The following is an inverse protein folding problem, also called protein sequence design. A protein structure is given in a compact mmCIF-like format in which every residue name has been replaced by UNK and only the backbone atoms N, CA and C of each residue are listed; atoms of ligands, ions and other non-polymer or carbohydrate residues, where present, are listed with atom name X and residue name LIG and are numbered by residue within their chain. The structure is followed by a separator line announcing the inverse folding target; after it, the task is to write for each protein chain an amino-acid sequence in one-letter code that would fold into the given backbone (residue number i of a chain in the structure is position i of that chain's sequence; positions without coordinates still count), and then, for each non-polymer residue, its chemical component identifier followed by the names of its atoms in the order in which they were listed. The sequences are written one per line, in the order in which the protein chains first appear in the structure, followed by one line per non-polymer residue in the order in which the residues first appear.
data_IF_600071535367
#
_entry.id   IF_600071535367
#
_cell.length_a   1.000
_cell.length_b   1.000
_cell.length_c   1.000
_cell.angle_alpha   90.00
_cell.angle_beta   90.00
_cell.angle_gamma   90.00
#
_symmetry.space_group_name_H-M   'P 1'
#
loop_
_entity.id
_entity.type
_entity.pdbx_description
1 polymer ?
#
# COMPACT_ATOMS: atom_id res chain seq x y z
N UNK A 1 -8.87 -18.27 14.22
CA UNK A 1 -9.12 -17.72 12.99
C UNK A 1 -9.91 -18.45 11.93
N UNK A 2 -11.24 -17.89 11.22
CA UNK A 2 -12.24 -18.18 10.95
C UNK A 2 -11.46 -18.71 9.47
N UNK A 3 -12.38 -19.16 8.46
CA UNK A 3 -12.33 -19.00 7.21
C UNK A 3 -12.39 -17.58 6.62
N UNK A 4 -13.36 -16.92 6.79
CA UNK A 4 -13.60 -15.30 6.55
C UNK A 4 -12.60 -14.34 6.52
N UNK A 5 -11.82 -14.75 8.24
CA UNK A 5 -10.61 -13.97 8.25
C UNK A 5 -9.62 -14.46 7.54
N UNK A 6 -9.56 -15.67 7.32
CA UNK A 6 -8.07 -16.10 6.65
C UNK A 6 -8.37 -15.64 4.90
N UNK A 7 -9.85 -15.68 4.34
CA UNK A 7 -9.76 -15.19 3.06
C UNK A 7 -9.21 -13.88 2.75
N UNK A 8 -10.12 -12.61 4.29
CA UNK A 8 -10.00 -11.67 4.12
C UNK A 8 -8.29 -11.11 4.18
N UNK A 9 -7.41 -11.50 4.82
CA UNK A 9 -6.08 -11.59 5.35
C UNK A 9 -5.46 -11.63 3.58
N UNK A 10 -5.78 -12.72 3.61
CA UNK A 10 -5.13 -13.19 2.17
C UNK A 10 -5.55 -12.36 1.22
N UNK A 11 -6.64 -12.06 0.60
CA UNK A 11 -7.37 -10.85 -0.21
C UNK A 11 -6.10 -9.40 -0.45
N UNK A 12 -5.90 -9.17 0.94
CA UNK A 12 -5.45 -7.92 1.55
C UNK A 12 -3.82 -7.95 1.13
N UNK A 13 -3.16 -9.52 1.75
CA UNK A 13 -1.81 -9.47 1.27
C UNK A 13 -1.90 -9.72 -0.50
N UNK A 14 -2.69 -10.24 -1.36
CA UNK A 14 -2.51 -10.28 -2.58
C UNK A 14 -2.37 -8.54 -3.63
N UNK A 15 -3.22 -8.17 -2.73
CA UNK A 15 -3.56 -6.55 -3.34
C UNK A 15 -2.33 -5.84 -3.13
N UNK A 16 -1.42 -5.99 -1.68
CA UNK A 16 -0.57 -5.44 -1.31
C UNK A 16 0.73 -5.79 -2.51
N UNK A 17 0.75 -7.06 -2.37
CA UNK A 17 1.77 -7.09 -3.65
C UNK A 17 1.82 -6.85 -5.07
N UNK A 18 0.75 -6.67 -5.59
CA UNK A 18 0.10 -5.83 -6.84
C UNK A 18 0.84 -4.53 -6.68
N UNK A 19 0.42 -3.93 -5.15
CA UNK A 19 0.72 -2.43 -5.41
C UNK A 19 2.14 -2.34 -5.37
N UNK A 20 3.23 -3.28 -4.53
CA UNK A 20 4.41 -3.13 -4.66
C UNK A 20 4.90 -3.56 -5.94
N UNK A 21 4.67 -4.75 -6.64
CA UNK A 21 4.96 -4.89 -8.49
C UNK A 21 4.94 -3.23 -8.97
N UNK A 22 3.30 -2.86 -9.12
CA UNK A 22 3.78 -1.72 -9.84
C UNK A 22 4.34 -0.77 -9.77
N UNK A 23 4.90 -0.64 -8.32
CA UNK A 23 5.30 0.94 -7.72
C UNK A 23 7.18 0.51 -8.14
N UNK A 24 7.39 -0.88 -8.19
CA UNK A 24 9.00 -1.14 -8.56
C UNK A 24 8.88 -1.28 -9.87
N UNK A 25 8.12 -2.18 -10.85
CA UNK A 25 8.08 -1.86 -12.40
C UNK A 25 8.10 -0.45 -12.94
N UNK A 26 7.25 0.90 -11.95
CA UNK A 26 7.15 1.51 -12.31
C UNK A 26 8.24 2.65 -12.26
N UNK A 27 9.25 2.38 -11.07
CA UNK A 27 10.46 3.20 -10.69
C UNK A 27 11.22 3.12 -11.69
N UNK A 28 11.28 1.27 -12.40
CA UNK A 28 12.55 1.06 -13.05
C UNK A 28 12.31 1.19 -14.42
N UNK A 29 11.21 1.82 -15.15
CA UNK A 29 10.44 2.24 -16.29
C UNK A 29 11.34 3.92 -16.87
N UNK A 30 11.15 4.43 -15.65
CA UNK A 30 11.80 6.13 -15.81
C UNK A 30 10.88 6.74 -16.66
N UNK A 31 9.72 6.28 -16.55
CA UNK A 31 8.42 7.03 -16.86
C UNK A 31 7.70 7.78 -15.66
N UNK A 32 8.14 8.91 -15.15
CA UNK A 32 7.76 9.80 -14.37
C UNK A 32 6.76 10.13 -13.89
N UNK A 33 6.38 10.71 -14.94
CA UNK A 33 4.92 11.21 -15.26
C UNK A 33 3.55 10.18 -15.27
N UNK A 34 3.68 9.36 -16.17
CA UNK A 34 3.11 7.82 -15.41
C UNK A 34 3.36 7.42 -14.30
N UNK A 35 4.16 7.37 -13.76
CA UNK A 35 4.25 6.98 -12.05
C UNK A 35 3.84 7.63 -10.93
N UNK A 36 3.80 9.34 -11.29
CA UNK A 36 3.48 9.83 -10.09
C UNK A 36 1.65 9.62 -9.86
N UNK A 37 1.06 9.68 -11.02
CA UNK A 37 -0.43 8.91 -11.25
C UNK A 37 -0.58 7.78 -10.66
N UNK A 38 0.08 7.02 -10.93
CA UNK A 38 0.14 5.11 -10.46
C UNK A 38 0.07 5.04 -9.20
N UNK A 39 1.32 6.14 -8.33
CA UNK A 39 1.57 5.71 -7.29
C UNK A 39 0.63 6.68 -6.37
N UNK A 40 0.26 7.85 -6.76
CA UNK A 40 -0.78 7.99 -5.33
C UNK A 40 -2.01 7.40 -5.64
N UNK A 41 -2.80 6.47 -7.09
CA UNK A 41 -3.87 5.32 -6.88
C UNK A 41 -3.53 4.31 -5.92
N UNK A 42 -2.20 4.16 -5.96
CA UNK A 42 -1.48 3.24 -4.94
C UNK A 42 -1.45 2.95 -3.87
N UNK A 43 -1.41 4.40 -3.58
CA UNK A 43 -1.65 4.83 -1.85
C UNK A 43 -2.55 5.33 -1.33
N UNK A 44 -3.61 5.72 -2.49
CA UNK A 44 -4.99 5.53 -2.27
C UNK A 44 -5.74 4.26 -1.66
N UNK A 45 -4.94 3.41 -2.67
CA UNK A 45 -5.57 1.74 -2.28
C UNK A 45 -4.83 1.31 -0.86
N UNK A 46 -3.67 1.42 -0.62
CA UNK A 46 -3.59 0.95 1.11
C UNK A 46 -3.81 1.65 2.15
N UNK A 47 -4.57 3.10 1.78
CA UNK A 47 -4.84 3.53 2.91
C UNK A 47 -6.48 3.28 3.03
N UNK A 48 -7.17 2.84 2.21
CA UNK A 48 -8.24 2.11 2.17
C UNK A 48 -8.16 0.41 2.71
N UNK A 49 -7.44 -0.37 2.27
CA UNK A 49 -7.00 -1.49 2.71
C UNK A 49 -6.09 -1.44 4.35
N UNK A 50 -5.64 -0.50 4.97
CA UNK A 50 -5.82 0.01 6.21
C UNK A 50 -7.04 0.16 7.08
N UNK A 51 -8.02 1.20 6.54
CA UNK A 51 -9.21 1.36 6.86
C UNK A 51 -10.00 0.30 6.87
N UNK A 52 -10.07 -0.63 5.85
CA UNK A 52 -10.72 -2.52 6.09
C UNK A 52 -10.11 -2.97 6.89
N UNK A 53 -8.95 -3.27 7.34
CA UNK A 53 -8.82 -3.78 8.84
C UNK A 53 -9.34 -3.10 10.02
N UNK A 54 -8.70 -1.74 10.45
CA UNK A 54 -9.17 -1.48 11.14
C UNK A 54 -10.88 -1.29 11.77
N UNK A 55 -12.17 -1.47 10.38
CA UNK A 55 -13.22 -1.96 10.55
C UNK A 55 -13.26 -3.09 10.78
N UNK A 56 -12.03 -4.52 10.26
CA UNK A 56 -12.79 -5.68 10.71
C UNK A 56 -11.97 -5.95 11.35
N UNK A 57 -11.10 -5.49 12.48
CA UNK A 57 -10.77 -5.74 13.75
C UNK A 57 -11.94 -5.49 14.99
N UNK A 58 -13.09 -4.45 14.30
CA UNK A 58 -13.93 -4.08 15.08
C UNK A 58 -14.78 -5.21 15.44
N UNK A 59 -15.03 -6.52 14.41
CA UNK A 59 -16.01 -7.07 14.11
C UNK A 59 -15.31 -8.61 14.55
N UNK A 60 -14.06 -8.81 14.14
CA UNK A 60 -13.17 -10.23 14.46
C UNK A 60 -12.39 -9.61 15.71
N UNK A 61 -12.46 -9.90 17.04
CA UNK A 61 -12.12 -9.73 17.69
C UNK A 61 -10.89 -10.93 18.43
N UNK A 62 -11.60 -12.43 17.75
CA UNK A 62 -10.37 -13.20 18.10
C UNK A 62 -9.22 -13.40 17.05
N UNK A 63 -8.99 -12.70 16.10
CA UNK A 63 -8.18 -12.54 14.78
C UNK A 63 -7.49 -11.25 15.47
N UNK A 64 -7.43 -10.16 16.15
CA UNK A 64 -6.84 -8.96 16.73
C UNK A 64 -5.73 -8.86 16.30
N UNK A 65 -5.12 -9.71 16.83
CA UNK A 65 -2.97 -9.77 16.52
C UNK A 65 -2.77 -9.76 15.20
N UNK A 66 -2.99 -11.13 14.49
CA UNK A 66 -3.24 -11.06 13.04
C UNK A 66 -3.29 -9.82 12.46
N UNK A 67 -4.47 -9.36 12.56
CA UNK A 67 -5.18 -7.89 12.03
C UNK A 67 -3.81 -6.95 12.00
N UNK A 68 -3.96 -6.97 13.38
CA UNK A 68 -2.60 -5.37 13.70
C UNK A 68 -1.17 -5.55 13.11
N UNK A 69 -0.84 -7.08 12.97
CA UNK A 69 0.43 -7.42 12.26
C UNK A 69 0.15 -7.22 10.58
N UNK A 70 -1.12 -7.31 10.35
CA UNK A 70 -1.01 -6.88 8.65
C UNK A 70 -1.14 -5.41 8.51
N UNK A 71 -1.92 -4.80 9.29
CA UNK A 71 -2.28 -3.32 9.26
C UNK A 71 -0.75 -2.39 9.32
N UNK A 72 0.18 -3.20 10.26
CA UNK A 72 1.48 -2.57 10.58
C UNK A 72 2.46 -2.84 9.60
N UNK A 73 2.26 -3.94 8.57
CA UNK A 73 2.65 -4.14 7.52
C UNK A 73 2.42 -2.96 6.29
N UNK A 74 1.31 -3.27 5.85
CA UNK A 74 0.52 -1.93 5.32
C UNK A 74 1.24 -0.71 5.39
N UNK A 75 1.40 -0.01 6.75
CA UNK A 75 1.51 1.32 7.13
C UNK A 75 3.01 1.45 6.81
N UNK A 76 3.80 0.06 7.05
CA UNK A 76 5.26 0.47 6.48
C UNK A 76 5.42 0.84 4.93
N UNK A 77 4.61 0.11 4.25
CA UNK A 77 4.20 -0.04 2.72
C UNK A 77 3.91 1.24 2.13
N UNK A 78 3.21 1.74 2.98
CA UNK A 78 2.63 3.24 2.52
C UNK A 78 3.74 4.35 2.85
N UNK A 79 4.12 3.94 4.00
CA UNK A 79 5.54 4.71 4.00
C UNK A 79 6.56 4.84 3.02
N UNK A 80 6.85 3.76 2.47
CA UNK A 80 7.26 3.32 1.49
C UNK A 80 7.08 4.19 0.34
N UNK A 81 5.73 3.85 0.08
CA UNK A 81 5.26 4.60 -1.16
C UNK A 81 5.55 6.35 -1.26
N UNK A 82 4.99 6.37 -0.38
CA UNK A 82 5.21 8.46 0.08
C UNK A 82 6.57 8.33 0.23
N UNK A 83 7.83 7.91 0.55
CA UNK A 83 8.93 8.06 0.34
C UNK A 83 9.45 8.51 -0.81
N UNK A 84 8.84 7.24 -1.94
CA UNK A 84 9.15 7.09 -3.57
C UNK A 84 9.10 8.33 -4.38
N UNK A 85 7.56 8.47 -4.13
CA UNK A 85 6.68 9.51 -4.29
C UNK A 85 7.27 10.65 -4.52
N UNK A 86 7.96 11.40 -2.80
CA UNK A 86 8.71 12.15 -2.55
C UNK A 86 9.66 12.11 -3.47
N UNK A 87 11.05 11.33 -3.64
CA UNK A 87 11.82 11.50 -4.11
C UNK A 87 11.45 11.97 -5.69
N UNK A 88 10.84 11.04 -6.08
CA UNK A 88 10.19 11.11 -7.74
C UNK A 88 9.86 12.92 -7.94
N UNK A 89 9.13 13.46 -7.14
CA UNK A 89 8.29 14.74 -7.37
C UNK A 89 9.60 15.61 -7.07
N UNK A 90 10.49 15.28 -6.19
CA UNK A 90 12.14 16.52 -6.04
C UNK A 90 12.59 16.30 -7.01
N UNK A 91 12.75 15.17 -7.82
CA UNK A 91 13.69 14.69 -9.39
C UNK A 91 13.36 15.93 -10.42
N UNK A 92 11.94 15.88 -10.27
CA UNK A 92 11.43 16.51 -11.19
C UNK A 92 11.47 18.30 -11.05
N UNK A 93 11.14 18.46 -9.88
CA UNK A 93 11.38 19.77 -9.60
C UNK A 93 12.61 20.42 -9.86
N UNK A 94 13.77 19.61 -9.27
CA UNK A 94 15.72 19.96 -9.88
C UNK A 94 16.00 20.17 -11.08
N UNK A 95 15.03 19.32 -12.13
CA UNK A 95 15.41 18.98 -13.67
C UNK A 95 14.81 20.15 -14.46
N UNK A 96 13.43 21.06 -13.54
CA UNK A 96 12.98 22.22 -14.42
C UNK A 96 13.56 23.42 -14.31
N UNK A 97 14.88 23.66 -13.41
CA UNK A 97 15.07 24.95 -13.06
C UNK A 97 17.17 24.86 -13.91
#
# INVERSE_FOLDING_TARGET
MNQDTKRFIYSIEQKMAICFEEVSKSIQSGEQECFLKKILNILSDVRIMVRLIEVYMLIEQESTKELKQLQDKLVQGQIYFETEYTKLKMSIQINTI
#
